data_IF_055588981185
#
_entry.id   IF_055588981185
#
_cell.length_a   1.000
_cell.length_b   1.000
_cell.length_c   1.000
_cell.angle_alpha   90.00
_cell.angle_beta   90.00
_cell.angle_gamma   90.00
#
_symmetry.space_group_name_H-M   'P 1'
#
loop_
_entity.id
_entity.type
_entity.pdbx_description
1 polymer ?
#
# COMPACT_ATOMS: atom_id res chain seq x y z
N UNK A 1 -13.63 2.97 2.51
CA UNK A 1 -14.49 1.68 2.72
C UNK A 1 -16.22 2.14 3.19
N UNK A 2 -16.67 0.93 3.46
CA UNK A 2 -17.78 1.13 3.95
C UNK A 2 -17.83 0.34 5.89
N UNK A 3 -18.28 0.75 6.26
CA UNK A 3 -18.83 0.24 7.86
C UNK A 3 -19.02 -0.78 8.25
N UNK A 4 -19.94 -1.16 7.05
CA UNK A 4 -20.04 -3.18 6.98
C UNK A 4 -19.04 -3.55 6.79
N UNK A 5 -18.15 -3.29 5.72
CA UNK A 5 -17.00 -4.19 5.32
C UNK A 5 -15.90 -3.87 6.61
N UNK A 6 -15.95 -2.90 7.25
CA UNK A 6 -14.77 -2.83 8.36
C UNK A 6 -15.24 -3.71 9.30
N UNK A 7 -16.55 -4.26 9.58
CA UNK A 7 -16.58 -4.16 10.63
C UNK A 7 -16.77 -6.03 10.53
N UNK A 8 -16.86 -6.45 9.07
CA UNK A 8 -16.71 -7.91 8.96
C UNK A 8 -15.32 -8.23 8.85
N UNK A 9 -14.27 -7.15 8.40
CA UNK A 9 -12.72 -7.32 8.21
C UNK A 9 -12.20 -7.50 9.27
N UNK A 10 -12.37 -6.92 10.41
CA UNK A 10 -12.41 -6.68 11.86
C UNK A 10 -12.63 -8.02 12.29
N UNK A 11 -13.30 -8.80 12.30
CA UNK A 11 -13.48 -10.09 12.54
C UNK A 11 -12.69 -10.97 12.36
N UNK A 12 -12.48 -10.75 10.99
CA UNK A 12 -11.24 -11.44 10.19
C UNK A 12 -10.13 -11.82 10.87
N UNK A 13 -9.83 -10.19 11.55
CA UNK A 13 -8.18 -9.86 11.60
C UNK A 13 -7.81 -10.32 13.26
N UNK A 14 -9.09 -10.64 14.04
CA UNK A 14 -8.78 -11.35 14.64
C UNK A 14 -8.05 -12.39 15.09
N UNK A 15 -7.96 -13.02 14.05
CA UNK A 15 -7.52 -14.54 13.82
C UNK A 15 -6.10 -14.06 13.17
N UNK A 16 -5.55 -12.92 13.43
CA UNK A 16 -3.82 -12.92 13.38
C UNK A 16 -3.42 -13.24 14.39
N UNK A 17 -2.32 -14.43 14.59
CA UNK A 17 -1.57 -14.74 15.18
C UNK A 17 -0.37 -13.93 15.54
N UNK A 18 0.07 -13.29 14.19
CA UNK A 18 1.69 -12.74 14.38
C UNK A 18 1.18 -11.61 13.20
N UNK A 19 2.15 -10.43 13.72
CA UNK A 19 2.27 -9.43 12.81
C UNK A 19 2.55 -9.79 11.15
N UNK A 20 1.69 -8.91 10.71
CA UNK A 20 1.98 -8.98 9.20
C UNK A 20 2.08 -7.47 8.46
N UNK A 21 3.24 -7.60 7.74
CA UNK A 21 3.90 -6.82 7.20
C UNK A 21 3.35 -6.39 5.64
N UNK A 22 2.76 -5.36 5.31
CA UNK A 22 2.34 -5.06 4.03
C UNK A 22 3.56 -4.23 3.36
N UNK A 23 4.05 -4.59 2.04
CA UNK A 23 4.91 -4.30 1.30
C UNK A 23 4.41 -3.53 -0.03
N UNK A 24 4.35 -2.02 0.25
CA UNK A 24 3.64 -1.40 -0.84
C UNK A 24 4.96 -0.60 -1.96
N UNK A 25 4.78 -0.76 -3.06
CA UNK A 25 5.86 -0.17 -3.54
C UNK A 25 5.05 0.88 -4.88
N UNK A 26 5.52 2.16 -4.69
CA UNK A 26 4.52 3.07 -5.10
C UNK A 26 5.37 4.04 -5.73
N UNK A 27 5.04 4.67 -7.13
CA UNK A 27 5.89 5.93 -7.79
C UNK A 27 5.54 6.81 -7.15
N UNK A 28 6.54 7.94 -6.75
CA UNK A 28 6.41 9.21 -6.07
C UNK A 28 5.36 10.35 -6.55
N UNK A 29 4.40 10.97 -5.88
CA UNK A 29 3.77 11.92 -6.31
C UNK A 29 4.99 13.00 -6.92
N UNK A 30 4.79 13.20 -8.09
CA UNK A 30 5.40 14.58 -8.16
C UNK A 30 4.37 15.64 -8.53
N UNK A 31 4.67 16.98 -8.33
CA UNK A 31 3.95 17.86 -8.67
C UNK A 31 4.69 18.12 -9.90
N UNK A 32 5.60 17.78 -10.64
CA UNK A 32 5.87 17.48 -12.31
C UNK A 32 5.26 16.60 -12.47
N UNK A 33 4.23 16.82 -13.48
CA UNK A 33 3.96 15.44 -14.70
C UNK A 33 5.47 15.47 -15.62
N UNK A 34 5.90 13.90 -15.47
CA UNK A 34 6.76 13.28 -16.20
C UNK A 34 6.42 12.72 -17.58
N UNK A 35 6.75 12.64 -18.78
CA UNK A 35 5.82 12.08 -19.77
C UNK A 35 6.98 10.90 -19.38
N UNK A 36 5.74 9.81 -19.48
CA UNK A 36 5.78 8.09 -19.18
C UNK A 36 5.65 7.88 -17.84
N UNK A 37 5.97 8.56 -16.65
CA UNK A 37 5.30 8.79 -15.46
C UNK A 37 4.45 8.82 -14.92
N UNK A 38 3.10 7.48 -14.80
CA UNK A 38 2.12 7.71 -14.44
C UNK A 38 1.65 6.76 -13.83
N UNK A 39 1.24 6.31 -12.62
CA UNK A 39 0.61 6.23 -11.85
C UNK A 39 -0.17 6.41 -10.95
N UNK A 40 -1.45 6.18 -11.66
CA UNK A 40 -2.84 6.91 -11.50
C UNK A 40 -3.52 6.34 -10.37
N UNK A 41 -3.22 4.93 -9.97
CA UNK A 41 -3.96 4.43 -8.36
C UNK A 41 -3.21 4.41 -7.34
N UNK A 42 -1.48 4.54 -7.78
CA UNK A 42 -0.81 4.95 -6.25
C UNK A 42 -1.39 5.25 -5.38
N UNK A 43 -1.98 6.92 -5.45
CA UNK A 43 -2.36 7.29 -4.19
C UNK A 43 -3.49 6.90 -3.65
N UNK A 44 -4.69 6.43 -4.93
CA UNK A 44 -5.85 5.48 -4.07
C UNK A 44 -5.80 4.26 -3.68
N UNK A 45 -4.34 3.78 -3.86
CA UNK A 45 -4.16 1.72 -3.17
C UNK A 45 -3.58 2.77 -2.06
N UNK A 46 -2.60 3.89 -1.88
CA UNK A 46 -2.18 3.90 -0.68
C UNK A 46 -2.91 4.22 0.57
N UNK A 47 -4.12 5.08 0.17
CA UNK A 47 -5.25 5.56 0.91
C UNK A 47 -5.65 4.30 1.67
N UNK A 48 -6.89 3.51 0.58
CA UNK A 48 -6.81 2.08 1.08
C UNK A 48 -6.18 1.00 1.43
N UNK A 49 -5.01 0.83 1.62
CA UNK A 49 -3.79 0.26 2.54
C UNK A 49 -4.15 0.52 3.95
N UNK A 50 -3.79 2.24 3.61
CA UNK A 50 -3.87 2.79 5.01
C UNK A 50 -5.01 2.98 5.84
N UNK A 51 -6.23 2.90 4.96
CA UNK A 51 -7.67 2.04 5.95
C UNK A 51 -7.96 0.70 6.47
N UNK A 52 -7.09 -0.35 5.93
CA UNK A 52 -6.33 -1.53 6.06
C UNK A 52 -5.83 -1.70 7.29
N UNK A 53 -4.48 -1.33 7.14
CA UNK A 53 -3.86 -1.33 8.25
C UNK A 53 -4.28 -0.41 9.77
N UNK A 54 -4.95 0.12 9.41
CA UNK A 54 -6.08 1.05 10.78
C UNK A 54 -6.87 -0.04 11.77
N UNK A 55 -7.64 -1.14 10.95
CA UNK A 55 -8.26 -1.86 11.41
C UNK A 55 -7.65 -2.78 12.38
N UNK A 56 -5.90 -3.02 12.34
CA UNK A 56 -6.03 -4.23 13.18
C UNK A 56 -4.39 -3.24 13.83
N UNK A 57 -4.19 -3.47 14.94
CA UNK A 57 -2.63 -3.35 15.51
C UNK A 57 -1.75 -4.03 15.12
N UNK A 58 -1.51 -5.56 14.69
CA UNK A 58 -0.82 -6.35 13.92
C UNK A 58 -0.42 -6.22 12.59
N UNK A 59 -1.31 -4.93 11.33
CA UNK A 59 -1.04 -5.15 10.58
C UNK A 59 -0.16 -4.03 10.58
N UNK A 60 1.12 -3.88 9.48
CA UNK A 60 1.91 -2.47 9.68
C UNK A 60 2.02 -2.46 7.93
N UNK A 61 2.06 -1.29 7.49
CA UNK A 61 1.97 -0.95 6.01
C UNK A 61 3.64 -0.24 5.89
N UNK A 62 4.42 -0.88 5.28
CA UNK A 62 5.72 -0.18 4.92
C UNK A 62 5.74 0.27 3.33
N UNK A 63 5.91 1.58 3.05
CA UNK A 63 5.68 2.25 1.57
C UNK A 63 7.14 2.53 1.40
N UNK A 64 7.72 1.81 0.08
CA UNK A 64 8.73 2.42 -1.23
C UNK A 64 8.54 3.05 -2.49
N UNK A 65 8.87 4.10 -2.37
CA UNK A 65 9.08 4.89 -3.32
C UNK A 65 10.24 4.20 -4.43
N UNK A 66 9.49 4.24 -5.96
CA UNK A 66 10.61 3.24 -6.57
C UNK A 66 10.59 4.76 -7.66
N UNK A 67 11.84 5.08 -7.84
CA UNK A 67 12.20 5.51 -8.95
C UNK A 67 12.48 5.41 -10.09
N UNK A 68 11.81 5.75 -11.29
CA UNK A 68 11.89 5.36 -12.78
C UNK A 68 13.24 4.91 -13.26
N UNK A 69 14.08 5.22 -12.80
CA UNK A 69 15.12 4.14 -13.56
C UNK A 69 15.09 2.99 -12.98
N UNK A 70 15.23 2.27 -14.21
CA UNK A 70 14.91 0.66 -14.06
C UNK A 70 15.94 -0.34 -13.63
N UNK A 71 16.71 0.15 -12.61
CA UNK A 71 17.77 -0.92 -12.48
C UNK A 71 17.29 -0.85 -10.74
N UNK A 72 16.66 -0.21 -10.10
CA UNK A 72 15.95 -0.35 -8.77
C UNK A 72 14.62 -1.28 -8.26
N UNK A 73 13.79 -1.42 -9.70
CA UNK A 73 12.81 -2.64 -9.71
C UNK A 73 13.30 -3.70 -9.45
N UNK A 74 13.93 -4.02 -10.52
CA UNK A 74 14.57 -5.14 -11.31
C UNK A 74 14.96 -6.23 -9.95
N UNK A 75 16.06 -5.50 -8.85
CA UNK A 75 16.78 -5.76 -7.82
C UNK A 75 15.31 -6.61 -6.80
N UNK A 76 14.23 -6.30 -6.89
CA UNK A 76 12.88 -6.69 -6.05
C UNK A 76 11.89 -8.00 -6.56
N UNK A 77 11.92 -8.24 -8.35
CA UNK A 77 11.22 -8.60 -8.60
C UNK A 77 9.86 -7.95 -9.23
N UNK A 78 9.61 -6.34 -9.60
CA UNK A 78 8.72 -5.79 -9.60
C UNK A 78 8.88 -4.75 -10.88
#
# INVERSE_FOLDING_TARGET
MSEENQREIKTIFEQLDHDVHLEFFTERESPIIIPGGNCPTCKDTRLLLQEVVALSDKLHLDVHEVTTTGEAARQQGI
#
